data_IF_315530440486
#
_entry.id   IF_315530440486
#
_cell.length_a   1.000
_cell.length_b   1.000
_cell.length_c   1.000
_cell.angle_alpha   90.00
_cell.angle_beta   90.00
_cell.angle_gamma   90.00
#
_symmetry.space_group_name_H-M   'P 1'
#
loop_
_entity.id
_entity.type
_entity.pdbx_description
1 polymer ?
#
# COMPACT_ATOMS: atom_id res chain seq x y z
N UNK A 1 -5.58 9.15 -15.62
CA UNK A 1 -5.66 8.36 -16.21
C UNK A 1 -4.02 7.93 -15.65
N UNK A 2 -3.14 7.88 -16.92
CA UNK A 2 -1.67 7.32 -17.17
C UNK A 2 -0.70 7.92 -15.71
N UNK A 3 -0.77 9.04 -15.65
CA UNK A 3 0.17 9.29 -14.76
C UNK A 3 -0.67 9.34 -12.95
N UNK A 4 -1.96 8.98 -12.93
CA UNK A 4 -2.72 9.30 -11.66
C UNK A 4 -2.12 7.78 -11.02
N UNK A 5 -2.32 6.88 -12.15
CA UNK A 5 -1.69 5.12 -11.89
C UNK A 5 -0.08 5.37 -11.09
N UNK A 6 0.24 5.74 -11.85
CA UNK A 6 2.20 5.65 -11.48
C UNK A 6 1.95 5.95 -10.52
N UNK A 7 1.66 7.86 -10.00
CA UNK A 7 1.94 8.20 -8.84
C UNK A 7 1.12 7.21 -7.76
N UNK A 8 0.14 6.82 -7.37
CA UNK A 8 -0.70 5.95 -6.46
C UNK A 8 0.51 4.57 -6.02
N UNK A 9 1.15 3.96 -7.44
CA UNK A 9 1.92 3.36 -7.06
C UNK A 9 3.18 3.46 -6.65
N UNK A 10 3.82 4.78 -6.96
CA UNK A 10 5.10 5.42 -6.51
C UNK A 10 4.80 5.78 -4.61
N UNK A 11 3.26 6.14 -4.50
CA UNK A 11 3.34 6.38 -3.01
C UNK A 11 3.18 5.14 -1.85
N UNK A 12 2.59 4.01 -2.91
CA UNK A 12 2.49 2.61 -1.84
C UNK A 12 3.63 2.22 -1.67
N UNK A 13 4.96 1.94 -2.73
CA UNK A 13 6.42 1.65 -3.08
C UNK A 13 6.77 2.02 -1.91
N UNK A 14 6.45 3.43 -1.83
CA UNK A 14 7.45 4.28 -0.78
C UNK A 14 7.26 3.64 0.79
N UNK A 15 5.92 4.02 0.94
CA UNK A 15 5.34 3.45 2.43
C UNK A 15 5.80 1.82 2.52
N UNK A 16 5.40 1.05 1.60
CA UNK A 16 5.98 -0.25 1.62
C UNK A 16 7.68 -0.66 2.22
N UNK A 17 8.30 -0.11 1.55
CA UNK A 17 10.01 0.26 1.49
C UNK A 17 10.27 0.52 2.78
N UNK A 18 9.19 1.99 3.33
CA UNK A 18 9.57 2.06 4.52
C UNK A 18 9.21 0.85 5.66
N UNK A 19 8.21 0.48 5.51
CA UNK A 19 7.92 -0.88 6.16
C UNK A 19 9.10 -1.70 6.33
N UNK A 20 9.53 -2.25 4.87
CA UNK A 20 10.81 -3.10 4.92
C UNK A 20 11.45 -2.65 5.94
N UNK A 21 12.00 -1.50 5.63
CA UNK A 21 13.14 -0.97 6.83
C UNK A 21 13.07 -1.17 8.19
N UNK A 22 11.73 -0.63 8.76
CA UNK A 22 11.45 -1.24 9.81
C UNK A 22 11.33 -2.42 10.36
N UNK A 23 10.27 -3.63 9.45
CA UNK A 23 10.70 -5.10 9.90
C UNK A 23 12.05 -5.41 10.14
N UNK A 24 12.80 -4.87 8.40
CA UNK A 24 14.27 -5.42 9.37
C UNK A 24 14.76 -5.04 10.09
N UNK A 25 14.49 -3.92 10.64
CA UNK A 25 15.44 -3.59 12.10
C UNK A 25 14.99 -4.23 13.41
N UNK A 26 13.40 -4.26 13.59
CA UNK A 26 12.64 -4.91 14.69
C UNK A 26 12.73 -6.29 14.67
N UNK A 27 12.28 -6.74 13.62
CA UNK A 27 12.19 -8.53 13.48
C UNK A 27 13.03 -9.32 11.85
N UNK A 28 14.34 -9.73 12.47
CA UNK A 28 15.02 -10.33 11.19
C UNK A 28 14.19 -11.48 10.97
N UNK A 29 13.60 -12.55 11.96
CA UNK A 29 12.61 -13.25 11.11
C UNK A 29 11.56 -13.02 10.38
N UNK A 30 10.84 -11.86 11.13
CA UNK A 30 9.80 -11.97 9.82
C UNK A 30 10.54 -11.67 8.45
N UNK A 31 11.70 -10.56 8.63
CA UNK A 31 11.83 -10.05 7.30
C UNK A 31 12.09 -11.35 6.48
N UNK A 32 12.88 -12.17 6.89
CA UNK A 32 12.90 -13.66 6.46
C UNK A 32 11.67 -14.16 5.68
N UNK A 33 10.87 -14.25 6.72
CA UNK A 33 9.61 -14.81 6.01
C UNK A 33 8.84 -14.15 4.93
N UNK A 34 8.76 -12.85 5.20
CA UNK A 34 7.54 -11.86 4.35
C UNK A 34 8.73 -11.04 2.91
N UNK A 35 10.33 -10.69 2.92
CA UNK A 35 10.80 -10.09 2.18
C UNK A 35 10.73 -10.22 0.99
N UNK A 36 10.07 -11.27 0.31
CA UNK A 36 9.66 -11.42 -1.05
C UNK A 36 7.80 -10.52 -1.25
N UNK A 37 7.31 -10.64 -0.27
CA UNK A 37 5.97 -10.26 -0.07
C UNK A 37 5.78 -8.66 -0.30
N UNK A 38 6.50 -8.42 0.62
CA UNK A 38 6.59 -6.78 0.39
C UNK A 38 6.62 -5.95 -0.82
N UNK A 39 7.51 -6.23 -1.98
CA UNK A 39 7.34 -5.98 -3.24
C UNK A 39 6.01 -6.18 -4.00
N UNK A 40 5.48 -7.14 -3.52
CA UNK A 40 4.16 -8.15 -4.11
C UNK A 40 3.18 -7.27 -3.40
N UNK A 41 3.20 -6.59 -2.44
CA UNK A 41 1.97 -5.75 -1.73
C UNK A 41 1.40 -4.73 -2.52
N UNK A 42 3.06 -3.85 -3.12
CA UNK A 42 3.08 -2.65 -3.88
C UNK A 42 2.17 -3.02 -5.23
N UNK A 43 2.18 -3.78 -5.78
CA UNK A 43 1.50 -4.46 -7.37
C UNK A 43 -0.04 -5.06 -6.93
N UNK A 44 0.20 -5.62 -6.07
CA UNK A 44 -1.60 -5.86 -5.61
C UNK A 44 -2.39 -5.37 -5.64
N UNK A 45 -3.46 -5.81 -6.59
CA UNK A 45 -4.69 -5.49 -7.51
C UNK A 45 -5.89 -4.70 -6.50
N UNK A 46 -5.70 -5.44 -4.76
CA UNK A 46 -6.43 -5.13 -4.03
C UNK A 46 -5.90 -3.74 -3.74
N UNK A 47 -5.40 -3.35 -2.99
CA UNK A 47 -4.52 -2.19 -2.53
C UNK A 47 -5.00 -1.25 -3.68
N UNK A 48 -4.28 -1.41 -4.89
CA UNK A 48 -4.54 -0.25 -5.64
C UNK A 48 -6.37 0.18 -6.59
N UNK A 49 -6.83 -1.24 -6.12
CA UNK A 49 -8.14 -1.22 -6.77
C UNK A 49 -9.08 0.14 -5.40
N UNK A 50 -9.19 -0.39 -3.93
CA UNK A 50 -8.92 0.00 -3.01
C UNK A 50 -8.63 2.06 -2.99
N UNK A 51 -7.48 2.50 -3.73
CA UNK A 51 -7.35 3.60 -3.79
C UNK A 51 -7.73 4.60 -4.96
N UNK A 52 -8.34 3.75 -6.17
CA UNK A 52 -8.93 4.75 -7.05
C UNK A 52 -10.28 4.34 -6.44
N UNK A 53 -10.89 3.57 -5.68
CA UNK A 53 -12.47 3.46 -5.44
C UNK A 53 -12.49 4.84 -4.67
N UNK A 54 -11.83 5.06 -3.56
CA UNK A 54 -11.89 6.11 -2.42
C UNK A 54 -11.58 7.38 -3.06
N UNK A 55 -10.96 7.56 -4.71
CA UNK A 55 -10.32 8.92 -5.07
C UNK A 55 -11.34 8.98 -6.03
N UNK A 56 -12.36 8.39 -6.43
CA UNK A 56 -13.28 8.37 -7.52
C UNK A 56 -14.56 8.56 -6.98
N UNK A 57 -14.32 7.92 -5.63
CA UNK A 57 -15.95 7.99 -4.64
C UNK A 57 -15.78 9.69 -3.80
N UNK A 58 -14.78 10.55 -4.13
CA UNK A 58 -14.33 11.49 -2.89
C UNK A 58 -14.88 11.15 -1.58
N UNK A 59 -14.48 10.20 -0.73
CA UNK A 59 -14.19 9.94 0.66
C UNK A 59 -13.68 10.88 1.21
N UNK A 60 -13.82 11.74 2.35
CA UNK A 60 -13.42 11.94 2.89
C UNK A 60 -12.12 11.74 3.87
N UNK A 61 -11.27 11.84 4.39
CA UNK A 61 -10.08 11.10 4.92
C UNK A 61 -10.25 10.44 5.91
N UNK A 62 -11.17 10.49 6.70
CA UNK A 62 -12.03 9.16 7.91
C UNK A 62 -12.79 8.25 7.12
N UNK A 63 -13.43 8.41 5.50
CA UNK A 63 -14.02 6.97 5.26
C UNK A 63 -13.17 6.61 4.25
N UNK A 64 -11.73 7.13 3.81
CA UNK A 64 -11.00 6.41 3.32
C UNK A 64 -10.31 5.54 3.86
N UNK A 65 -10.02 5.89 5.77
CA UNK A 65 -9.08 4.96 6.08
C UNK A 65 -9.88 3.89 6.74
N UNK A 66 -11.48 4.24 6.48
CA UNK A 66 -12.30 3.37 7.30
C UNK A 66 -12.29 1.95 5.95
N UNK A 67 -12.66 2.69 4.79
CA UNK A 67 -13.07 1.92 3.70
C UNK A 67 -11.44 1.08 3.11
N UNK A 68 -9.87 1.60 3.69
CA UNK A 68 -8.86 1.29 3.35
C UNK A 68 -8.76 -0.07 4.55
N UNK A 69 -9.22 -0.58 5.59
CA UNK A 69 -9.35 -1.06 6.75
C UNK A 69 -10.45 -2.38 6.81
N UNK A 70 -11.69 -1.38 5.69
CA UNK A 70 -12.91 -2.58 6.03
C UNK A 70 -12.93 -3.41 4.86
N UNK A 71 -12.35 -2.75 3.22
CA UNK A 71 -11.78 -3.70 1.83
C UNK A 71 -11.35 -4.37 2.02
#
# INVERSE_FOLDING_TARGET
EFLQTITFILVIAVLVQFVEMVIKKSSPVLYRALGIYLPLITTNCAVLGVTIINVNENYNFMQSVVSGIGG
#
